data_IF_789281835535
#
_entry.id   IF_789281835535
#
_cell.length_a   1.000
_cell.length_b   1.000
_cell.length_c   1.000
_cell.angle_alpha   90.00
_cell.angle_beta   90.00
_cell.angle_gamma   90.00
#
_symmetry.space_group_name_H-M   'P 1'
#
loop_
_entity.id
_entity.type
_entity.pdbx_description
1 polymer ?
#
# COMPACT_ATOMS: atom_id res chain seq x y z
N UNK A 1 -50.49 -13.74 -31.67
CA UNK A 1 -50.11 -13.07 -32.35
C UNK A 1 -48.81 -12.45 -32.23
N UNK A 2 -47.23 -12.96 -32.23
CA UNK A 2 -46.77 -12.41 -31.70
C UNK A 2 -46.20 -11.06 -32.43
N UNK A 3 -46.24 -10.07 -31.52
CA UNK A 3 -45.92 -8.77 -32.12
C UNK A 3 -44.29 -8.63 -32.53
N UNK A 4 -43.62 -8.51 -33.42
CA UNK A 4 -42.62 -7.94 -33.96
C UNK A 4 -42.43 -6.81 -33.78
N UNK A 5 -40.76 -6.96 -32.88
CA UNK A 5 -40.46 -5.60 -32.45
C UNK A 5 -40.03 -4.26 -33.55
N UNK A 6 -40.13 -3.44 -33.64
CA UNK A 6 -39.90 -2.28 -34.56
C UNK A 6 -38.19 -2.54 -34.77
N UNK A 7 -37.53 -2.05 -35.89
CA UNK A 7 -36.25 -1.69 -36.06
C UNK A 7 -35.74 -1.02 -35.46
N UNK A 8 -37.04 0.33 -35.42
CA UNK A 8 -36.46 1.75 -34.65
C UNK A 8 -36.38 1.12 -33.08
N UNK A 9 -37.22 0.75 -32.76
CA UNK A 9 -36.81 0.82 -31.00
C UNK A 9 -35.56 0.15 -30.73
N UNK A 10 -35.01 -1.09 -31.42
CA UNK A 10 -33.70 -1.64 -31.35
C UNK A 10 -32.80 -0.63 -31.52
N UNK A 11 -32.76 0.11 -32.29
CA UNK A 11 -31.84 1.14 -32.75
C UNK A 11 -32.15 2.58 -31.66
N UNK A 12 -32.62 3.06 -31.31
CA UNK A 12 -32.28 3.80 -29.86
C UNK A 12 -32.24 3.21 -29.31
N UNK A 13 -32.47 2.08 -28.57
CA UNK A 13 -31.65 1.36 -27.67
C UNK A 13 -30.15 1.39 -27.50
N UNK A 14 -29.66 0.80 -28.63
CA UNK A 14 -28.40 0.38 -28.85
C UNK A 14 -27.19 1.86 -29.17
N UNK A 15 -28.45 2.69 -29.71
CA UNK A 15 -27.74 3.78 -29.30
C UNK A 15 -27.32 4.95 -28.22
N UNK A 16 -28.73 4.40 -27.48
CA UNK A 16 -28.58 5.25 -26.05
C UNK A 16 -27.66 4.38 -25.16
N UNK A 17 -27.38 2.98 -25.16
CA UNK A 17 -26.75 1.85 -24.66
C UNK A 17 -24.98 2.20 -24.95
N UNK A 18 -25.31 2.91 -26.49
CA UNK A 18 -23.81 2.95 -26.65
C UNK A 18 -22.98 4.40 -26.21
N UNK A 19 -23.83 5.50 -26.14
CA UNK A 19 -23.97 6.99 -25.65
C UNK A 19 -23.72 6.66 -23.99
N UNK A 20 -24.45 5.51 -23.00
CA UNK A 20 -24.15 5.60 -22.19
C UNK A 20 -22.21 4.85 -21.50
N UNK A 21 -22.14 3.23 -22.47
CA UNK A 21 -20.96 2.78 -22.09
C UNK A 21 -19.75 3.47 -22.53
N UNK A 22 -19.90 4.99 -23.63
CA UNK A 22 -19.07 5.67 -23.10
C UNK A 22 -18.55 6.32 -22.03
N UNK A 23 -19.32 6.82 -21.13
CA UNK A 23 -19.21 7.59 -19.90
C UNK A 23 -18.95 6.53 -18.81
N UNK A 24 -19.14 5.16 -19.16
CA UNK A 24 -19.11 4.49 -17.72
C UNK A 24 -17.65 3.77 -16.95
N UNK A 25 -16.61 4.50 -17.47
CA UNK A 25 -15.59 3.88 -17.45
C UNK A 25 -15.01 4.87 -16.44
N UNK A 26 -15.64 4.57 -14.99
CA UNK A 26 -14.90 4.82 -13.48
C UNK A 26 -13.53 5.12 -13.77
N UNK A 27 -12.82 5.69 -13.14
CA UNK A 27 -11.32 5.89 -13.12
C UNK A 27 -11.12 5.06 -11.52
N UNK A 28 -11.21 3.33 -11.54
CA UNK A 28 -11.04 2.74 -11.06
C UNK A 28 -9.46 2.43 -10.68
N UNK A 29 -8.94 2.53 -11.56
CA UNK A 29 -7.37 3.10 -11.61
C UNK A 29 -6.71 3.80 -10.29
N UNK A 30 -7.01 4.75 -10.64
CA UNK A 30 -7.13 5.66 -9.02
C UNK A 30 -7.54 5.74 -7.70
N UNK A 31 -8.87 4.80 -7.88
CA UNK A 31 -9.19 4.67 -6.62
C UNK A 31 -8.59 3.24 -6.00
N UNK A 32 -8.15 2.31 -6.43
CA UNK A 32 -7.80 1.28 -6.11
C UNK A 32 -6.11 1.29 -5.34
N UNK A 33 -5.08 2.83 -6.53
CA UNK A 33 -4.14 3.20 -6.15
C UNK A 33 -4.55 3.76 -4.48
N UNK A 34 -5.06 4.55 -4.14
CA UNK A 34 -5.19 5.23 -2.63
C UNK A 34 -5.65 4.26 -2.09
N UNK A 35 -6.94 3.16 -1.86
CA UNK A 35 -6.70 1.92 -1.41
C UNK A 35 -5.97 1.46 -0.72
N UNK A 36 -4.36 1.27 -1.73
CA UNK A 36 -3.54 0.76 -1.22
C UNK A 36 -2.44 1.54 -0.56
N UNK A 37 -2.47 3.14 -1.05
CA UNK A 37 -1.57 4.47 0.15
C UNK A 37 -2.01 3.73 1.33
N UNK A 38 -3.95 3.48 1.60
CA UNK A 38 -3.72 3.79 3.04
C UNK A 38 -3.77 2.66 3.15
N UNK A 39 -3.87 1.41 3.12
CA UNK A 39 -3.69 0.47 3.83
C UNK A 39 -1.99 0.30 4.14
N UNK A 40 -1.37 0.99 3.37
CA UNK A 40 0.59 1.18 3.44
C UNK A 40 0.61 2.04 4.97
N UNK A 41 -0.26 3.46 4.45
CA UNK A 41 -0.14 3.95 6.16
C UNK A 41 -0.81 3.29 7.38
N UNK A 42 -1.80 2.58 7.30
CA UNK A 42 -2.13 1.69 8.53
C UNK A 42 -0.98 0.72 8.78
N UNK A 43 -0.67 -0.44 7.71
CA UNK A 43 0.52 -1.11 7.74
C UNK A 43 1.84 -0.29 8.41
N UNK A 44 2.12 0.74 8.17
CA UNK A 44 3.39 1.58 8.86
C UNK A 44 3.31 1.91 10.50
N UNK A 45 2.30 2.34 10.79
CA UNK A 45 1.31 2.19 12.16
C UNK A 45 1.45 0.99 12.77
N UNK A 46 1.32 -0.27 12.28
CA UNK A 46 1.13 -1.20 12.87
C UNK A 46 2.62 -1.57 13.62
N UNK A 47 3.54 -1.46 12.02
CA UNK A 47 4.96 -1.86 12.01
C UNK A 47 6.06 -1.10 13.43
N UNK A 48 5.50 0.63 13.31
CA UNK A 48 5.73 1.37 14.41
C UNK A 48 5.66 0.78 15.49
N UNK A 49 4.26 0.40 16.05
CA UNK A 49 3.60 -0.11 17.18
C UNK A 49 4.64 -1.29 17.99
N UNK A 50 4.64 -2.13 16.59
CA UNK A 50 5.79 -3.76 17.20
C UNK A 50 7.20 -3.15 17.32
N UNK A 51 7.89 -2.05 16.82
CA UNK A 51 9.06 -1.62 16.71
C UNK A 51 9.31 -0.95 18.61
N UNK A 52 7.80 -0.62 18.75
CA UNK A 52 7.98 0.16 20.46
C UNK A 52 7.42 -1.07 21.32
N UNK A 53 6.77 -2.26 20.94
CA UNK A 53 6.90 -3.06 22.11
C UNK A 53 8.09 -3.73 21.91
N UNK A 54 9.15 -4.36 21.03
CA UNK A 54 10.35 -4.30 21.00
C UNK A 54 11.37 -3.66 21.76
N UNK A 55 11.00 -2.47 21.81
CA UNK A 55 11.88 -1.55 22.99
C UNK A 55 11.20 -1.75 24.49
N UNK A 56 10.04 -1.85 24.21
CA UNK A 56 9.77 -1.90 25.34
C UNK A 56 9.99 -3.42 26.61
N UNK A 57 10.70 -4.95 25.42
CA UNK A 57 10.47 -5.75 26.15
C UNK A 57 12.50 -5.81 26.02
N UNK A 58 13.46 -5.08 25.59
CA UNK A 58 14.24 -5.34 25.23
C UNK A 58 15.34 -3.98 25.79
N UNK A 59 14.40 -2.92 25.62
CA UNK A 59 15.33 -1.73 26.28
C UNK A 59 16.45 -0.80 25.20
N UNK A 60 16.43 -1.52 24.25
CA UNK A 60 17.08 -0.66 22.89
C UNK A 60 16.18 -1.14 21.39
N UNK A 61 16.08 -0.03 20.49
CA UNK A 61 15.58 -0.04 18.88
C UNK A 61 16.25 -1.24 18.60
N UNK A 62 15.94 -2.11 17.64
CA UNK A 62 16.51 -2.80 16.45
C UNK A 62 17.50 -1.81 15.70
N UNK A 63 19.20 -2.73 15.93
CA UNK A 63 19.85 -1.85 14.68
C UNK A 63 19.33 -1.63 13.62
N UNK A 64 19.82 -0.72 12.68
CA UNK A 64 19.49 -1.13 11.07
C UNK A 64 19.38 0.41 10.35
N UNK A 65 20.27 0.52 9.37
CA UNK A 65 20.55 1.89 8.51
C UNK A 65 19.83 1.02 7.25
N UNK A 66 19.07 2.04 6.83
CA UNK A 66 18.30 1.63 5.58
C UNK A 66 17.64 0.11 5.47
N UNK A 67 17.35 -0.70 6.10
CA UNK A 67 16.64 -2.51 6.29
C UNK A 67 15.68 -2.36 6.50
N UNK A 68 15.59 -2.87 4.51
CA UNK A 68 14.20 -3.30 4.20
C UNK A 68 13.38 -3.73 5.36
N UNK A 69 11.86 -3.44 5.58
CA UNK A 69 10.78 -4.01 5.85
C UNK A 69 11.31 -5.57 6.58
N UNK A 70 11.04 -6.36 5.33
CA UNK A 70 11.59 -7.75 5.86
C UNK A 70 12.72 -8.32 6.51
N UNK A 71 13.83 -7.59 6.21
CA UNK A 71 15.09 -8.05 6.84
C UNK A 71 14.56 -7.52 8.84
N UNK A 72 13.90 -6.15 8.65
CA UNK A 72 13.81 -5.75 10.44
C UNK A 72 12.37 -7.22 10.63
N UNK A 73 11.96 -7.31 10.42
CA UNK A 73 10.61 -8.58 10.35
C UNK A 73 10.88 -9.46 10.97
N UNK A 74 12.45 -9.88 10.00
CA UNK A 74 13.43 -11.16 10.45
C UNK A 74 14.10 -10.92 12.13
N UNK A 75 14.26 -9.84 12.44
CA UNK A 75 15.38 -9.32 13.10
C UNK A 75 14.46 -9.36 14.36
N UNK A 76 12.87 -8.64 14.20
CA UNK A 76 12.15 -8.31 15.25
C UNK A 76 11.30 -9.63 15.47
N UNK A 77 11.30 -11.07 15.23
CA UNK A 77 10.73 -12.28 14.70
C UNK A 77 8.59 -11.70 14.54
N UNK A 78 8.49 -10.61 14.09
CA UNK A 78 7.59 -10.35 13.83
C UNK A 78 6.42 -11.30 12.34
N UNK A 79 5.70 -11.30 12.37
CA UNK A 79 4.58 -12.04 11.48
C UNK A 79 4.74 -11.32 10.26
N UNK A 80 5.36 -11.81 8.85
CA UNK A 80 5.33 -11.50 7.86
C UNK A 80 4.38 -10.59 7.28
N UNK A 81 4.76 -9.53 7.32
CA UNK A 81 4.02 -7.92 6.69
C UNK A 81 3.62 -8.47 5.41
N UNK A 82 2.13 -7.99 4.68
CA UNK A 82 2.11 -8.57 3.27
C UNK A 82 1.71 -6.83 2.25
N UNK A 83 2.46 -6.85 1.63
CA UNK A 83 2.50 -5.76 0.86
C UNK A 83 1.44 -5.22 0.15
N UNK A 84 0.71 -4.16 0.05
CA UNK A 84 -1.13 -4.08 -0.34
C UNK A 84 -0.41 -3.53 -2.07
N UNK A 85 0.89 -3.66 -2.20
CA UNK A 85 0.98 -2.91 -3.61
C UNK A 85 1.26 -4.34 -4.63
N UNK A 86 1.55 -5.53 -3.95
CA UNK A 86 1.94 -6.58 -4.68
C UNK A 86 1.28 -7.80 -4.05
N UNK A 87 0.98 -7.38 -3.34
CA UNK A 87 -0.15 -8.65 -2.52
C UNK A 87 0.57 -9.85 -2.03
N UNK A 88 2.29 -9.96 -1.92
CA UNK A 88 3.06 -10.64 -1.54
C UNK A 88 3.61 -10.49 -0.08
N UNK A 89 4.23 -11.45 0.60
CA UNK A 89 5.21 -11.14 1.92
C UNK A 89 6.12 -9.71 1.08
N UNK A 90 6.63 -8.82 2.00
CA UNK A 90 7.92 -7.90 1.81
C UNK A 90 9.30 -8.71 1.69
N UNK A 91 10.08 -8.69 0.18
CA UNK A 91 10.75 -8.68 0.07
C UNK A 91 11.90 -7.48 0.09
N UNK A 92 13.39 -7.79 0.34
CA UNK A 92 14.09 -6.79 0.31
C UNK A 92 14.33 -6.08 -1.04
N UNK A 93 14.28 -6.70 -1.90
CA UNK A 93 13.86 -6.22 -3.61
C UNK A 93 12.49 -5.60 -4.03
N UNK A 94 11.50 -5.50 -3.22
CA UNK A 94 10.39 -4.68 -3.21
C UNK A 94 10.48 -3.39 -3.73
N UNK A 95 10.15 -2.78 -4.63
CA UNK A 95 10.20 -1.55 -4.91
C UNK A 95 8.92 -0.70 -4.75
N UNK A 96 7.81 -1.01 -5.30
CA UNK A 96 6.37 -0.84 -4.81
C UNK A 96 6.40 -0.85 -3.41
N UNK A 97 5.75 0.29 -3.06
CA UNK A 97 5.00 0.53 -1.61
C UNK A 97 6.18 -0.12 -0.48
N UNK A 98 7.57 -0.04 -0.72
CA UNK A 98 8.22 -0.55 0.01
C UNK A 98 8.75 -0.11 1.41
N UNK A 99 8.93 -0.47 2.58
CA UNK A 99 9.13 0.52 3.83
C UNK A 99 10.62 -0.02 4.15
N UNK A 100 10.71 1.22 4.65
CA UNK A 100 12.51 1.35 4.75
C UNK A 100 12.52 1.55 6.48
N UNK A 101 13.53 0.73 7.09
CA UNK A 101 13.60 1.52 8.52
C UNK A 101 15.16 2.16 8.82
N UNK A 102 15.62 2.93 9.58
CA UNK A 102 16.81 3.88 9.78
C UNK A 102 16.71 4.13 11.34
N UNK A 103 17.80 3.33 11.93
CA UNK A 103 18.29 3.86 13.26
C UNK A 103 19.43 4.98 13.35
N UNK A 104 19.00 6.05 14.02
CA UNK A 104 20.30 6.45 14.37
C UNK A 104 21.10 6.55 15.57
N UNK A 105 22.17 5.31 15.70
CA UNK A 105 22.67 5.17 16.66
C UNK A 105 23.37 6.12 17.86
N UNK A 106 23.86 7.36 17.59
CA UNK A 106 24.08 8.34 18.16
C UNK A 106 23.12 9.68 19.05
N UNK A 107 21.78 9.35 18.30
CA UNK A 107 20.74 9.99 19.11
C UNK A 107 19.48 8.85 19.56
N UNK A 108 19.34 7.91 18.92
CA UNK A 108 18.35 6.69 19.43
C UNK A 108 17.17 6.97 19.08
N UNK A 109 17.06 7.86 17.64
CA UNK A 109 15.86 8.12 16.92
C UNK A 109 15.84 7.31 15.90
N UNK A 110 14.73 6.21 15.66
CA UNK A 110 14.28 5.52 14.64
C UNK A 110 13.63 6.31 13.86
N UNK A 111 13.48 5.82 12.64
CA UNK A 111 12.92 6.35 11.20
C UNK A 111 12.61 5.22 10.04
N UNK A 112 11.11 5.91 10.33
CA UNK A 112 10.50 4.47 9.11
C UNK A 112 9.80 5.22 7.78
N UNK A 113 10.78 4.94 6.87
CA UNK A 113 10.14 5.77 5.96
C UNK A 113 9.38 4.93 4.49
N UNK A 114 8.07 4.83 4.56
CA UNK A 114 7.03 4.38 3.61
C UNK A 114 7.35 5.06 1.66
N UNK A 115 7.20 3.98 0.77
CA UNK A 115 7.30 4.72 -0.23
C UNK A 115 6.28 4.50 -1.08
N UNK A 116 5.77 5.02 -2.05
CA UNK A 116 4.54 4.66 -2.77
C UNK A 116 5.07 3.49 -3.75
N UNK A 117 4.22 3.56 -5.06
CA UNK A 117 3.91 2.44 -6.09
C UNK A 117 5.60 2.67 -6.42
N UNK A 118 6.44 3.85 -6.94
CA UNK A 118 7.63 3.81 -7.66
C UNK A 118 8.46 3.85 -6.75
N UNK A 119 8.60 3.61 -5.22
CA UNK A 119 9.46 3.46 -4.71
C UNK A 119 10.55 4.05 -4.81
N UNK A 120 10.52 5.31 -5.35
CA UNK A 120 11.23 6.94 -4.76
C UNK A 120 10.60 8.29 -4.29
N UNK A 121 9.05 8.12 -4.78
CA UNK A 121 7.94 8.97 -3.56
C UNK A 121 8.13 8.98 -2.44
N UNK A 122 8.50 9.23 -1.10
CA UNK A 122 8.12 9.05 0.38
C UNK A 122 6.56 9.37 0.58
N UNK A 123 5.69 8.33 0.75
CA UNK A 123 4.35 8.28 1.20
C UNK A 123 4.23 8.72 2.58
N UNK A 124 4.91 8.37 3.79
CA UNK A 124 5.23 8.95 4.86
C UNK A 124 6.03 8.49 5.94
N UNK A 125 6.24 9.18 6.73
CA UNK A 125 7.41 9.12 7.18
C UNK A 125 7.03 8.92 9.06
N UNK A 126 7.53 8.25 9.21
CA UNK A 126 7.54 8.03 10.90
C UNK A 126 8.53 7.91 12.04
N UNK A 127 9.07 8.88 12.94
CA UNK A 127 9.74 8.83 13.99
C UNK A 127 9.54 8.82 15.18
N UNK A 128 10.41 8.09 16.39
CA UNK A 128 10.29 8.50 17.65
C UNK A 128 10.58 10.06 17.87
N UNK A 129 9.57 10.83 18.14
CA UNK A 129 9.98 11.79 18.59
C UNK A 129 9.81 11.82 20.16
#
# INVERSE_FOLDING_TARGET
MKKAFSLMELLVVMSIIGMLSAVLIPNLAGAQNRAKEAALRALLYNVQAEIEGYYLDNNYYPDGESAPLAQLANELGLKRFRNPFTGKEYLASDQAGRIMYSLNSGSGVYTLTAYKKDGATVLLELTNS
#
